data_IF_395567873528
#
_entry.id   IF_395567873528
#
_cell.length_a   1.000
_cell.length_b   1.000
_cell.length_c   1.000
_cell.angle_alpha   90.00
_cell.angle_beta   90.00
_cell.angle_gamma   90.00
#
_symmetry.space_group_name_H-M   'P 1'
#
loop_
_entity.id
_entity.type
_entity.pdbx_description
1 polymer ?
#
# COMPACT_ATOMS: atom_id res chain seq x y z
N UNK A 1 -6.30 -9.02 5.26
CA UNK A 1 -7.65 -8.97 5.28
C UNK A 1 -7.72 -9.89 6.18
N UNK A 2 -8.06 -11.05 6.36
CA UNK A 2 -8.35 -12.37 7.39
C UNK A 2 -7.80 -12.17 8.52
N UNK A 3 -7.06 -11.53 8.56
CA UNK A 3 -5.73 -11.12 10.13
C UNK A 3 -6.76 -10.07 11.00
N UNK A 4 -6.93 -9.14 10.22
CA UNK A 4 -7.48 -7.90 10.82
C UNK A 4 -8.93 -7.88 11.42
N UNK A 5 -9.49 -8.98 10.41
CA UNK A 5 -10.97 -9.71 11.16
C UNK A 5 -10.89 -9.65 12.43
N UNK A 6 -10.16 -11.12 12.88
CA UNK A 6 -9.62 -11.93 14.09
C UNK A 6 -9.76 -10.96 15.49
N UNK A 7 -9.14 -9.66 14.81
CA UNK A 7 -9.43 -8.22 15.59
C UNK A 7 -10.72 -7.86 16.35
N UNK A 8 -11.74 -7.90 15.71
CA UNK A 8 -13.39 -7.55 16.05
C UNK A 8 -13.13 -8.47 17.35
N UNK A 9 -13.07 -9.65 17.62
CA UNK A 9 -13.26 -10.93 18.39
C UNK A 9 -13.14 -10.01 19.95
N UNK A 10 -11.70 -9.31 19.91
CA UNK A 10 -11.52 -8.50 21.46
C UNK A 10 -10.72 -7.94 21.13
N UNK A 11 -11.23 -6.71 20.44
CA UNK A 11 -10.29 -5.31 20.38
C UNK A 11 -9.34 -4.86 21.94
N UNK A 12 -9.40 -4.98 22.50
CA UNK A 12 -8.31 -4.85 23.91
C UNK A 12 -7.29 -5.85 24.21
N UNK A 13 -7.64 -6.66 23.59
CA UNK A 13 -6.26 -8.19 23.65
C UNK A 13 -4.89 -7.46 22.83
N UNK A 14 -3.83 -7.02 23.90
CA UNK A 14 -2.78 -7.50 23.44
C UNK A 14 -1.90 -8.50 22.86
N UNK A 15 -2.21 -9.80 23.11
CA UNK A 15 -1.85 -11.01 22.65
C UNK A 15 -2.39 -11.07 21.04
N UNK A 16 -3.60 -10.08 21.03
CA UNK A 16 -4.61 -10.72 20.06
C UNK A 16 -4.00 -9.41 18.63
N UNK A 17 -3.43 -8.39 19.44
CA UNK A 17 -3.57 -7.67 18.31
C UNK A 17 -1.88 -7.65 17.97
N UNK A 18 -0.75 -8.19 18.59
CA UNK A 18 0.23 -8.44 18.55
C UNK A 18 0.10 -10.15 17.17
N UNK A 19 -0.65 -10.68 17.55
CA UNK A 19 -0.89 -11.94 16.16
C UNK A 19 -1.25 -11.11 15.14
N UNK A 20 -2.05 -10.40 15.19
CA UNK A 20 -3.01 -9.94 13.54
C UNK A 20 -2.04 -8.94 13.34
N UNK A 21 -0.94 -8.42 13.79
CA UNK A 21 0.18 -7.66 13.11
C UNK A 21 0.82 -8.90 12.49
N UNK A 22 1.53 -9.85 13.43
CA UNK A 22 2.27 -10.83 12.60
C UNK A 22 1.55 -11.21 11.31
N UNK A 23 0.66 -11.80 11.29
CA UNK A 23 -0.22 -12.47 10.39
C UNK A 23 -0.32 -11.06 9.29
N UNK A 24 -0.63 -10.18 9.27
CA UNK A 24 -0.72 -9.16 8.47
C UNK A 24 1.11 -8.79 7.78
N UNK A 25 1.72 -8.71 8.66
CA UNK A 25 3.11 -8.65 7.79
C UNK A 25 3.71 -9.45 7.05
N UNK A 26 3.54 -10.68 7.26
CA UNK A 26 3.25 -11.82 6.58
C UNK A 26 2.70 -11.68 4.89
N UNK A 27 1.60 -11.35 5.15
CA UNK A 27 0.55 -11.41 4.03
C UNK A 27 1.49 -9.90 3.23
N UNK A 28 1.58 -9.07 3.77
CA UNK A 28 1.99 -7.67 3.07
C UNK A 28 3.58 -7.75 2.39
N UNK A 29 4.08 -8.80 2.88
CA UNK A 29 5.78 -8.47 3.00
C UNK A 29 6.02 -9.38 1.18
N UNK A 30 4.98 -9.91 0.77
CA UNK A 30 5.21 -10.58 -0.81
C UNK A 30 4.56 -9.64 -1.69
N UNK A 31 3.76 -8.48 -1.47
CA UNK A 31 3.65 -7.24 -2.05
C UNK A 31 4.35 -6.49 -2.62
N UNK A 32 5.39 -6.05 -1.59
CA UNK A 32 6.64 -5.42 -1.94
C UNK A 32 7.02 -5.73 -3.17
N UNK A 33 7.27 -6.95 -3.28
CA UNK A 33 7.89 -7.30 -4.61
C UNK A 33 7.21 -7.46 -6.26
N UNK A 34 5.85 -7.92 -5.74
CA UNK A 34 5.41 -7.65 -6.44
C UNK A 34 4.82 -6.16 -7.34
N UNK A 35 4.72 -5.14 -6.34
CA UNK A 35 4.81 -3.46 -6.41
C UNK A 35 5.95 -3.28 -7.37
N UNK A 36 7.34 -3.51 -7.02
CA UNK A 36 8.29 -3.30 -7.77
C UNK A 36 8.70 -4.11 -9.21
N UNK A 37 7.79 -5.07 -9.29
CA UNK A 37 7.70 -6.10 -10.84
C UNK A 37 6.06 -5.25 -11.67
N UNK A 38 5.41 -5.14 -11.08
CA UNK A 38 4.63 -3.91 -11.54
C UNK A 38 5.36 -2.42 -12.30
N UNK A 39 6.34 -2.18 -11.49
CA UNK A 39 7.08 -0.82 -12.20
C UNK A 39 7.77 -1.32 -13.22
N UNK A 40 8.72 -1.71 -12.93
CA UNK A 40 9.60 -2.53 -14.30
C UNK A 40 8.72 -2.90 -15.24
N UNK A 41 7.54 -3.64 -15.25
CA UNK A 41 6.71 -4.06 -16.51
C UNK A 41 5.88 -2.33 -17.04
N UNK A 42 6.12 -1.61 -15.92
CA UNK A 42 5.63 -0.17 -16.80
C UNK A 42 6.83 0.52 -17.66
N UNK A 43 7.63 0.07 -17.21
CA UNK A 43 9.20 0.72 -17.72
C UNK A 43 9.25 -0.04 -19.37
N UNK A 44 8.83 -0.92 -19.03
CA UNK A 44 9.20 -1.92 -20.71
C UNK A 44 7.69 -1.82 -21.23
N UNK A 45 6.74 -1.53 -20.87
CA UNK A 45 5.52 -1.22 -21.56
C UNK A 45 5.51 0.10 -22.34
N UNK A 46 5.91 1.24 -21.51
CA UNK A 46 6.46 3.11 -21.84
C UNK A 46 7.72 2.82 -22.63
N UNK A 47 8.75 1.56 -22.58
CA UNK A 47 9.55 1.74 -24.11
C UNK A 47 8.95 0.83 -25.20
N UNK A 48 8.15 0.32 -25.24
CA UNK A 48 7.99 -0.46 -26.50
C UNK A 48 7.13 0.33 -26.58
N UNK A 49 5.65 1.49 -26.47
CA UNK A 49 4.85 1.67 -26.45
C UNK A 49 5.68 3.06 -27.62
N UNK A 50 6.91 3.76 -26.60
CA UNK A 50 7.48 5.50 -27.00
C UNK A 50 8.80 5.06 -27.54
N UNK A 51 9.32 3.50 -27.92
CA UNK A 51 10.69 3.56 -28.29
C UNK A 51 11.69 4.25 -27.63
N UNK A 52 11.35 5.12 -26.42
CA UNK A 52 12.29 5.25 -25.07
C UNK A 52 12.07 4.85 -24.12
N UNK A 53 13.40 4.58 -23.49
CA UNK A 53 13.65 3.81 -21.95
C UNK A 53 13.85 5.08 -21.00
N UNK A 54 12.41 5.19 -20.30
CA UNK A 54 12.39 6.43 -19.49
C UNK A 54 11.88 5.86 -17.67
N UNK A 55 12.96 4.81 -17.40
CA UNK A 55 13.31 3.72 -16.13
C UNK A 55 12.98 5.11 -15.05
N UNK A 56 13.64 6.43 -15.29
CA UNK A 56 14.29 6.91 -13.53
C UNK A 56 12.71 8.21 -14.05
N UNK A 57 12.19 8.40 -14.70
CA UNK A 57 11.05 8.92 -14.81
C UNK A 57 9.54 8.16 -14.19
N UNK A 58 10.08 6.95 -14.59
CA UNK A 58 8.81 5.80 -13.88
C UNK A 58 9.00 5.63 -12.44
N UNK A 59 10.02 5.29 -11.99
CA UNK A 59 10.33 5.14 -10.61
C UNK A 59 10.45 6.60 -9.70
N UNK A 60 10.98 7.28 -10.22
CA UNK A 60 10.67 8.94 -9.55
C UNK A 60 9.09 9.19 -9.24
N UNK A 61 8.17 8.40 -10.26
CA UNK A 61 6.43 9.15 -10.15
C UNK A 61 6.03 8.12 -9.21
N UNK A 62 6.50 6.71 -9.17
CA UNK A 62 6.23 5.89 -8.35
C UNK A 62 6.75 6.33 -6.53
N UNK A 63 7.89 6.82 -6.20
CA UNK A 63 8.55 7.24 -4.83
C UNK A 63 7.47 8.36 -4.98
N UNK A 64 7.51 9.57 -5.54
CA UNK A 64 6.38 10.73 -5.42
C UNK A 64 5.30 10.35 -4.57
N UNK A 65 4.94 9.14 -5.83
CA UNK A 65 3.49 8.63 -5.20
C UNK A 65 2.91 8.13 -3.86
N UNK A 66 4.40 7.26 -3.99
CA UNK A 66 4.43 6.71 -2.74
C UNK A 66 4.27 7.61 -1.27
N UNK A 67 4.84 8.59 -1.30
CA UNK A 67 5.41 9.66 -0.37
C UNK A 67 4.16 10.86 -0.12
N UNK A 68 3.36 11.24 -1.06
CA UNK A 68 2.15 11.15 -1.34
C UNK A 68 1.21 10.43 -0.56
N UNK A 69 1.22 9.17 -0.44
CA UNK A 69 0.60 8.05 0.11
C UNK A 69 0.20 8.07 1.27
N UNK A 70 1.62 8.13 1.78
CA UNK A 70 2.32 8.32 2.99
C UNK A 70 1.52 9.65 3.99
N UNK A 71 1.52 10.82 3.55
CA UNK A 71 1.43 11.64 3.59
C UNK A 71 0.37 11.93 4.12
N UNK A 72 -0.57 11.86 3.21
CA UNK A 72 -2.01 12.00 2.87
C UNK A 72 -3.28 10.60 4.39
N UNK A 73 -2.12 9.82 4.06
CA UNK A 73 -2.44 9.26 4.91
C UNK A 73 -2.55 9.15 6.50
N UNK A 74 -1.06 9.74 7.17
CA UNK A 74 -1.16 10.59 8.40
C UNK A 74 -1.92 11.61 8.78
N UNK A 75 -2.12 12.72 7.39
CA UNK A 75 -2.89 13.40 7.68
C UNK A 75 -4.40 13.17 8.07
N UNK A 76 -4.63 12.15 7.41
CA UNK A 76 -6.47 11.45 7.62
C UNK A 76 -6.45 10.76 8.86
N UNK A 77 -5.76 10.10 9.58
CA UNK A 77 -5.73 9.78 10.43
C UNK A 77 -5.42 10.75 11.99
N UNK A 78 -4.35 11.97 11.59
CA UNK A 78 -4.48 13.01 12.37
C UNK A 78 -5.97 13.79 12.46
N UNK A 79 -6.98 13.87 10.99
CA UNK A 79 -8.14 14.37 10.97
C UNK A 79 -8.63 13.81 12.08
N UNK A 80 -8.95 12.34 11.76
CA UNK A 80 -9.87 11.70 12.76
C UNK A 80 -9.66 11.67 14.30
N UNK A 81 -8.47 11.95 14.52
CA UNK A 81 -7.92 11.65 16.12
C UNK A 81 -8.62 13.08 16.53
N UNK A 82 -7.76 13.79 15.85
CA UNK A 82 -8.47 15.36 16.39
C UNK A 82 -10.35 15.19 16.49
N UNK A 83 -10.99 15.05 15.46
CA UNK A 83 -12.26 14.79 15.25
C UNK A 83 -12.90 14.45 16.32
N UNK A 84 -12.72 13.08 17.01
CA UNK A 84 -13.08 12.58 18.37
C UNK A 84 -12.55 12.65 19.31
N UNK A 85 -11.71 13.78 19.52
CA UNK A 85 -11.37 14.28 20.89
C UNK A 85 -10.15 13.51 21.49
N UNK A 86 -9.15 13.26 20.78
CA UNK A 86 -7.81 12.66 21.33
C UNK A 86 -7.05 13.13 21.93
N UNK A 87 -6.57 12.96 23.21
CA UNK A 87 -5.69 13.88 24.24
C UNK A 87 -4.14 13.30 24.17
N UNK A 88 -3.48 13.97 23.56
CA UNK A 88 -2.10 13.65 23.28
C UNK A 88 -1.06 13.30 24.67
N UNK A 89 -0.44 12.53 25.11
CA UNK A 89 -0.08 12.22 26.18
C UNK A 89 1.06 13.79 26.21
N UNK A 90 0.75 14.21 27.86
CA UNK A 90 1.69 15.57 28.32
C UNK A 90 3.53 14.81 28.42
N UNK A 91 3.98 16.10 28.54
CA UNK A 91 5.36 16.08 28.75
C UNK A 91 6.10 15.23 30.00
N UNK A 92 5.25 15.01 31.16
CA UNK A 92 5.25 13.96 31.99
C UNK A 92 5.54 12.63 31.93
N UNK A 93 4.56 12.63 30.50
CA UNK A 93 5.04 10.69 30.33
C UNK A 93 3.48 9.89 30.55
N UNK A 94 2.39 10.57 31.44
CA UNK A 94 1.83 9.77 32.66
C UNK A 94 0.90 9.63 31.25
N UNK A 95 -0.10 8.23 30.98
CA UNK A 95 -0.39 7.71 30.06
C UNK A 95 -1.94 8.69 30.45
N UNK A 96 -2.58 9.41 29.35
CA UNK A 96 -3.76 10.28 29.30
C UNK A 96 -5.15 9.29 29.35
N UNK A 97 -5.32 9.08 30.01
CA UNK A 97 -7.11 7.80 29.55
C UNK A 97 -7.74 9.00 28.75
N UNK A 98 -8.07 8.49 27.73
CA UNK A 98 -8.55 8.20 26.37
C UNK A 98 -9.82 8.28 26.46
N UNK A 99 -10.80 8.90 25.46
CA UNK A 99 -12.37 8.88 25.62
C UNK A 99 -12.87 7.66 24.96
N UNK A 100 -13.80 7.28 25.09
CA UNK A 100 -14.59 5.76 24.35
C UNK A 100 -14.45 6.03 22.84
N UNK A 101 -14.57 7.24 22.48
CA UNK A 101 -15.10 8.17 21.04
C UNK A 101 -13.63 7.97 20.61
N UNK A 102 -12.63 8.44 21.07
CA UNK A 102 -11.55 7.87 20.59
C UNK A 102 -10.60 6.68 20.07
N UNK A 103 -10.87 5.67 21.54
CA UNK A 103 -10.51 4.34 22.00
C UNK A 103 -11.36 3.81 20.15
N UNK A 104 -12.92 3.86 20.19
CA UNK A 104 -13.41 3.41 19.32
C UNK A 104 -12.78 3.93 17.39
N UNK A 105 -12.42 4.74 17.34
CA UNK A 105 -12.65 5.46 16.56
C UNK A 105 -10.69 4.88 15.69
N UNK A 106 -10.03 4.50 16.77
CA UNK A 106 -8.37 4.26 16.43
C UNK A 106 -9.21 2.51 16.03
N UNK A 107 -9.75 1.90 16.63
CA UNK A 107 -10.00 0.14 16.57
C UNK A 107 -10.94 0.32 15.11
N UNK A 108 -11.67 0.55 14.75
CA UNK A 108 -12.27 0.89 13.62
C UNK A 108 -11.28 1.30 12.56
N UNK A 109 -10.58 2.24 12.48
CA UNK A 109 -9.66 2.50 11.85
C UNK A 109 -8.55 1.52 11.64
N UNK A 110 -7.99 1.37 12.67
CA UNK A 110 -7.29 0.24 12.56
C UNK A 110 -7.44 -1.25 11.45
N UNK A 111 -9.33 -1.54 11.85
CA UNK A 111 -9.67 -2.27 10.79
C UNK A 111 -10.44 -2.16 9.79
N UNK A 112 -10.74 -1.43 9.46
CA UNK A 112 -11.22 -0.83 8.23
C UNK A 112 -10.23 -0.01 6.99
N UNK A 113 -9.73 0.74 7.45
CA UNK A 113 -8.68 1.82 6.43
C UNK A 113 -7.84 0.15 5.44
N UNK A 114 -7.45 -0.60 6.38
CA UNK A 114 -6.96 -0.85 5.28
C UNK A 114 -7.63 -2.24 4.21
N UNK A 115 -8.95 -2.36 5.21
CA UNK A 115 -9.80 -3.31 4.49
C UNK A 115 -10.44 -2.63 3.14
N UNK A 116 -10.46 -1.15 3.32
CA UNK A 116 -11.61 -0.30 2.24
C UNK A 116 -9.97 0.08 1.11
N UNK A 117 -8.72 0.00 1.54
CA UNK A 117 -7.27 0.29 0.68
C UNK A 117 -7.20 -0.92 0.10
N UNK A 118 -7.11 -1.92 0.80
CA UNK A 118 -6.53 -3.23 -0.04
C UNK A 118 -8.07 -3.62 -1.14
N UNK A 119 -9.24 -3.32 -0.92
CA UNK A 119 -10.31 -3.33 -1.32
C UNK A 119 -10.32 -3.14 -3.27
N UNK A 120 -10.20 -1.46 -2.64
CA UNK A 120 -9.67 -0.65 -4.24
C UNK A 120 -8.29 -1.17 -4.92
N UNK A 121 -7.40 -1.23 -4.34
CA UNK A 121 -6.21 -1.93 -4.72
C UNK A 121 -6.62 -3.41 -5.61
N UNK A 122 -7.43 -4.22 -4.56
CA UNK A 122 -7.59 -5.38 -5.58
C UNK A 122 -8.41 -5.02 -6.44
N UNK A 123 -9.66 -4.27 -6.61
CA UNK A 123 -10.61 -3.83 -7.95
C UNK A 123 -9.53 -3.34 -8.94
N UNK A 124 -8.40 -2.12 -8.69
CA UNK A 124 -7.61 -1.49 -9.67
C UNK A 124 -7.10 -2.80 -10.45
N UNK A 125 -6.21 -3.98 -9.54
CA UNK A 125 -5.53 -5.01 -10.52
C UNK A 125 -6.22 -5.75 -11.18
N UNK A 126 -7.75 -5.75 -10.81
CA UNK A 126 -8.40 -6.85 -11.70
C UNK A 126 -8.62 -6.30 -12.63
N UNK A 127 -8.30 -4.71 -12.93
CA UNK A 127 -8.51 -4.23 -14.21
C UNK A 127 -7.10 -4.11 -14.97
N UNK A 128 -6.19 -4.47 -13.97
CA UNK A 128 -4.92 -4.22 -15.10
C UNK A 128 -4.85 -5.97 -15.99
N UNK A 129 -4.38 -5.59 -16.89
CA UNK A 129 -4.32 -6.70 -18.40
C UNK A 129 -3.11 -6.76 -19.02
N UNK A 130 -2.02 -5.84 -18.65
CA UNK A 130 -0.41 -5.92 -19.10
C UNK A 130 -0.24 -7.04 -18.72
N UNK A 131 -0.69 -7.85 -18.09
CA UNK A 131 0.00 -9.67 -17.95
C UNK A 131 -0.03 -10.53 -19.31
N UNK A 132 -1.02 -10.15 -19.85
CA UNK A 132 -1.75 -10.95 -21.00
C UNK A 132 -1.12 -10.68 -22.06
N UNK A 133 -0.34 -9.13 -22.27
CA UNK A 133 0.21 -8.95 -23.50
C UNK A 133 2.17 -8.58 -23.23
N UNK A 134 2.86 -8.64 -22.14
CA UNK A 134 3.52 -8.74 -21.55
C UNK A 134 4.32 -9.71 -22.20
N UNK A 135 4.15 -10.93 -22.33
CA UNK A 135 5.44 -12.19 -23.21
C UNK A 135 5.43 -11.41 -24.78
N UNK A 136 4.32 -10.97 -25.49
CA UNK A 136 4.23 -10.35 -26.73
C UNK A 136 5.28 -8.58 -27.20
N UNK A 137 5.10 -8.34 -25.71
CA UNK A 137 5.95 -7.20 -25.38
C UNK A 137 7.32 -7.20 -25.25
N UNK A 138 8.09 -8.66 -24.22
CA UNK A 138 9.26 -8.66 -23.98
C UNK A 138 9.79 -9.42 -25.81
N UNK A 139 9.01 -10.28 -26.47
CA UNK A 139 9.33 -10.66 -27.83
C UNK A 139 9.75 -9.87 -28.89
N UNK A 140 8.87 -8.67 -28.96
CA UNK A 140 9.27 -7.74 -29.41
C UNK A 140 10.35 -6.68 -29.23
N UNK A 141 10.23 -6.69 -28.00
CA UNK A 141 11.75 -5.34 -27.66
C UNK A 141 13.05 -6.49 -27.49
N UNK A 142 12.78 -8.06 -27.74
CA UNK A 142 14.58 -8.61 -27.77
C UNK A 142 14.63 -8.52 -29.00
N UNK A 143 13.35 -8.61 -30.31
CA UNK A 143 13.65 -8.66 -31.49
C UNK A 143 14.54 -7.44 -32.05
N UNK A 144 14.10 -6.34 -31.73
CA UNK A 144 14.24 -4.55 -31.67
C UNK A 144 16.00 -4.59 -31.38
N UNK A 145 16.38 -5.40 -30.59
CA UNK A 145 17.60 -5.31 -29.69
C UNK A 145 18.34 -5.80 -30.44
N UNK A 146 18.19 -7.13 -31.06
CA UNK A 146 18.93 -7.79 -32.36
C UNK A 146 19.09 -7.42 -33.18
N UNK A 147 17.92 -6.38 -33.81
CA UNK A 147 18.26 -5.74 -34.91
C UNK A 147 19.04 -4.25 -34.96
N UNK A 148 19.29 -3.91 -33.93
CA UNK A 148 19.87 -2.45 -33.76
C UNK A 148 21.27 -3.00 -33.20
N UNK A 149 22.10 -4.24 -32.76
CA UNK A 149 23.03 -4.55 -32.42
C UNK A 149 24.00 -5.19 -33.43
N UNK A 150 23.08 -5.61 -34.80
CA UNK A 150 23.52 -6.17 -36.14
C UNK A 150 24.10 -4.92 -37.22
#
# INVERSE_FOLDING_TARGET
MAGQLLFLFNPQSYGLAVATAAVKGLGEAPLFGVIFSFIADAVEYGQWKTHIRQEGMIFSAASVGSKVGAGLSSAAVGAVLAAVGYISSDSTGAAAQQPASAVSAISNTYIWAPVVIWGVAAVVLFFYKLDKQYAGIMEELEERKRLLSD
#
